data_IF_852836813234
#
_entry.id   IF_852836813234
#
_cell.length_a   1.000
_cell.length_b   1.000
_cell.length_c   1.000
_cell.angle_alpha   90.00
_cell.angle_beta   90.00
_cell.angle_gamma   90.00
#
_symmetry.space_group_name_H-M   'P 1'
#
loop_
_entity.id
_entity.type
_entity.pdbx_description
1 polymer ?
#
# COMPACT_ATOMS: atom_id res chain seq x y z
N UNK A 1 -14.44 -18.27 -7.27
CA UNK A 1 -13.66 -17.78 -6.30
C UNK A 1 -12.12 -17.80 -7.37
N UNK A 2 -11.73 -19.06 -7.42
CA UNK A 2 -10.53 -19.17 -8.27
C UNK A 2 -10.25 -18.13 -9.60
N UNK A 3 -11.68 -18.24 -10.29
CA UNK A 3 -11.81 -17.06 -11.38
C UNK A 3 -11.65 -15.71 -11.25
N UNK A 4 -11.82 -15.63 -9.76
CA UNK A 4 -12.09 -13.96 -9.84
C UNK A 4 -9.88 -13.67 -9.18
N UNK A 5 -9.74 -14.61 -8.49
CA UNK A 5 -8.17 -14.65 -7.91
C UNK A 5 -6.80 -14.60 -8.89
N UNK A 6 -7.59 -15.58 -10.13
CA UNK A 6 -6.91 -15.36 -11.19
C UNK A 6 -6.75 -14.34 -12.16
N UNK A 7 -7.93 -14.18 -12.36
CA UNK A 7 -8.20 -12.69 -12.78
C UNK A 7 -7.36 -11.39 -12.20
N UNK A 8 -7.07 -11.62 -10.75
CA UNK A 8 -6.87 -10.13 -9.97
C UNK A 8 -5.16 -10.78 -10.20
N UNK A 9 -4.72 -11.73 -10.53
CA UNK A 9 -3.10 -12.27 -10.57
C UNK A 9 -2.99 -11.74 -12.10
N UNK A 10 -3.94 -12.10 -13.09
CA UNK A 10 -3.38 -11.36 -14.54
C UNK A 10 -3.24 -9.48 -14.20
N UNK A 11 -4.18 -9.80 -13.90
CA UNK A 11 -4.33 -7.88 -13.81
C UNK A 11 -3.08 -7.17 -12.99
N UNK A 12 -2.57 -7.96 -11.80
CA UNK A 12 -1.27 -7.10 -11.63
C UNK A 12 0.16 -7.79 -12.05
N UNK A 13 0.49 -8.60 -12.67
CA UNK A 13 1.24 -9.33 -13.47
C UNK A 13 1.37 -8.27 -14.94
N UNK A 14 0.20 -7.96 -15.63
CA UNK A 14 0.51 -7.03 -16.36
C UNK A 14 0.43 -5.41 -16.19
N UNK A 15 0.14 -4.65 -14.94
CA UNK A 15 0.24 -3.82 -14.63
C UNK A 15 1.05 -3.32 -13.71
N UNK A 16 2.31 -4.37 -13.27
CA UNK A 16 3.26 -4.42 -12.27
C UNK A 16 2.55 -4.48 -11.06
N UNK A 17 3.67 -4.29 -9.85
CA UNK A 17 3.44 -3.59 -8.51
C UNK A 17 3.65 -2.40 -8.16
N UNK A 18 3.67 -2.01 -6.84
CA UNK A 18 4.04 -0.60 -6.36
C UNK A 18 4.95 -0.70 -5.33
N UNK A 19 4.68 0.33 -4.51
CA UNK A 19 5.47 0.52 -3.32
C UNK A 19 5.12 -0.17 -2.17
N UNK A 20 3.82 -0.58 -2.26
CA UNK A 20 3.20 -1.34 -0.94
C UNK A 20 3.91 -2.72 -1.30
N UNK A 21 4.23 -3.50 -2.08
CA UNK A 21 4.64 -4.74 -2.31
C UNK A 21 6.05 -4.32 -1.89
N UNK A 22 6.74 -3.80 -2.35
CA UNK A 22 8.41 -3.06 -2.16
C UNK A 22 8.43 -3.40 -0.34
N UNK A 23 7.85 -2.25 0.09
CA UNK A 23 7.38 -2.39 2.03
C UNK A 23 6.96 -3.62 1.94
N UNK A 24 5.88 -4.68 2.21
CA UNK A 24 6.00 -6.11 2.00
C UNK A 24 6.74 -6.80 2.14
N UNK A 25 7.46 -7.15 1.26
CA UNK A 25 9.07 -8.10 0.81
C UNK A 25 9.65 -8.15 1.94
N UNK A 26 10.41 -6.28 2.14
CA UNK A 26 11.42 -6.39 3.44
C UNK A 26 10.02 -6.77 4.99
N UNK A 27 8.96 -6.02 5.32
CA UNK A 27 8.45 -6.23 6.46
C UNK A 27 8.29 -8.41 6.43
N UNK A 28 8.48 -8.89 5.54
CA UNK A 28 8.48 -10.70 5.71
C UNK A 28 9.95 -10.55 5.91
N UNK A 29 11.14 -10.16 5.36
CA UNK A 29 12.24 -10.58 5.35
C UNK A 29 13.07 -10.51 6.61
N UNK A 30 12.52 -9.18 7.09
CA UNK A 30 13.13 -9.25 8.19
C UNK A 30 12.09 -9.46 9.43
N UNK A 31 11.09 -9.25 9.56
CA UNK A 31 10.21 -9.87 10.53
C UNK A 31 9.25 -10.70 10.49
N UNK A 32 9.77 -12.09 9.68
CA UNK A 32 8.98 -12.98 9.22
C UNK A 32 7.54 -12.46 8.93
N UNK A 33 6.92 -11.66 8.54
CA UNK A 33 5.39 -11.52 8.43
C UNK A 33 4.71 -12.57 7.22
N UNK A 34 3.83 -12.55 7.00
CA UNK A 34 3.21 -13.30 5.92
C UNK A 34 3.00 -12.18 5.05
N UNK A 35 3.32 -12.59 3.74
CA UNK A 35 3.53 -11.60 2.75
C UNK A 35 1.92 -10.82 2.54
N UNK A 36 1.10 -12.01 2.41
CA UNK A 36 -0.78 -11.22 2.38
C UNK A 36 -0.69 -10.46 3.95
N UNK A 37 -0.33 -10.68 5.05
CA UNK A 37 -0.49 -9.85 6.19
C UNK A 37 0.23 -8.19 5.85
N UNK A 38 1.68 -8.68 5.49
CA UNK A 38 2.52 -7.58 5.49
C UNK A 38 1.49 -6.44 4.31
N UNK A 39 1.30 -6.83 3.39
CA UNK A 39 0.58 -6.19 2.37
C UNK A 39 -0.64 -5.78 2.57
N UNK A 40 -1.21 -6.35 3.48
CA UNK A 40 -2.76 -5.95 4.27
C UNK A 40 -2.08 -4.89 5.53
N UNK A 41 -1.33 -4.55 5.80
CA UNK A 41 -0.95 -3.79 7.03
C UNK A 41 -0.64 -2.44 6.08
N UNK A 42 0.10 -2.61 5.27
CA UNK A 42 0.57 -1.27 4.25
C UNK A 42 -0.55 -0.38 3.40
N UNK A 43 -1.39 -1.21 3.02
CA UNK A 43 -2.03 -1.28 1.88
C UNK A 43 -3.26 0.68 1.62
N UNK A 44 -3.67 0.95 3.36
CA UNK A 44 -4.48 2.16 3.33
C UNK A 44 -3.19 3.35 3.61
N UNK A 45 -2.19 2.79 3.80
CA UNK A 45 -1.45 4.28 3.72
C UNK A 45 -0.41 4.07 2.28
N UNK A 46 -0.09 3.46 1.70
CA UNK A 46 -0.16 3.27 0.26
C UNK A 46 -1.27 3.97 -0.65
N UNK A 47 -2.64 3.74 0.12
CA UNK A 47 -3.57 4.46 -1.25
C UNK A 47 -3.82 5.69 -0.94
N UNK A 48 -3.57 6.35 0.58
CA UNK A 48 -3.63 7.53 1.00
C UNK A 48 -2.07 8.44 0.05
N UNK A 49 -0.94 7.52 0.10
CA UNK A 49 0.24 7.95 -0.57
C UNK A 49 0.19 8.30 -1.81
N UNK A 50 -0.87 7.46 -2.40
CA UNK A 50 -0.80 7.58 -4.14
C UNK A 50 -2.03 8.26 -4.93
N UNK A 51 -2.98 8.99 -3.65
CA UNK A 51 -3.95 9.91 -4.05
C UNK A 51 -3.59 10.77 -4.40
N UNK A 52 -2.59 11.29 -4.55
CA UNK A 52 -2.15 12.71 -5.05
C UNK A 52 -2.67 13.22 -6.93
N UNK A 53 -3.59 14.38 -6.63
CA UNK A 53 -4.37 14.72 -8.26
C UNK A 53 -2.99 15.03 -9.27
N UNK A 54 -1.77 15.19 -8.48
CA UNK A 54 -0.79 15.76 -9.38
C UNK A 54 0.51 15.47 -7.92
N UNK A 55 0.73 14.58 -8.93
CA UNK A 55 2.54 13.76 -7.94
C UNK A 55 3.63 14.67 -8.68
N UNK A 56 4.31 15.35 -7.57
CA UNK A 56 5.67 16.32 -8.26
C UNK A 56 6.58 15.30 -8.92
N UNK A 57 6.86 13.68 -8.57
CA UNK A 57 7.50 12.79 -8.49
C UNK A 57 6.50 11.22 -9.06
N UNK A 58 6.90 10.96 -10.21
CA UNK A 58 6.03 10.04 -11.06
C UNK A 58 7.11 8.76 -11.61
N UNK A 59 6.35 7.66 -11.39
CA UNK A 59 7.21 6.49 -11.29
C UNK A 59 8.28 6.48 -12.71
N UNK A 60 8.43 5.26 -13.01
CA UNK A 60 9.42 5.37 -14.45
C UNK A 60 9.00 4.72 -15.47
N UNK A 61 7.72 4.17 -15.36
CA UNK A 61 6.55 3.44 -16.36
C UNK A 61 6.10 4.76 -17.14
N UNK A 62 6.03 3.81 -18.92
CA UNK A 62 5.60 5.34 -19.64
C UNK A 62 4.04 5.30 -19.22
N UNK A 63 3.25 4.53 -18.52
CA UNK A 63 1.89 4.16 -18.30
C UNK A 63 1.61 5.57 -17.33
N UNK A 64 2.35 5.55 -16.42
CA UNK A 64 2.25 6.52 -15.23
C UNK A 64 2.45 8.42 -16.16
N UNK A 65 2.35 8.71 -16.92
CA UNK A 65 2.71 9.85 -17.95
C UNK A 65 1.51 10.63 -17.44
N UNK A 66 0.21 10.34 -16.98
CA UNK A 66 -0.62 10.84 -17.05
C UNK A 66 -1.26 10.26 -15.48
N UNK A 67 -1.28 9.81 -14.40
CA UNK A 67 -1.66 9.27 -13.29
C UNK A 67 -3.10 10.21 -12.49
N UNK A 68 -3.70 9.32 -13.01
CA UNK A 68 -5.06 9.51 -12.69
C UNK A 68 -5.78 9.11 -10.91
N UNK A 69 -4.71 8.25 -10.19
CA UNK A 69 -4.77 7.55 -9.26
C UNK A 69 -6.10 7.75 -8.31
N UNK A 70 -6.29 9.06 -7.77
CA UNK A 70 -7.25 9.58 -6.97
C UNK A 70 -8.85 8.64 -7.61
N UNK A 71 -8.81 9.46 -8.77
CA UNK A 71 -10.23 9.40 -9.87
C UNK A 71 -10.16 7.64 -10.16
N UNK A 72 -9.05 6.79 -10.32
CA UNK A 72 -9.39 5.80 -10.49
C UNK A 72 -9.72 4.97 -8.83
N UNK A 73 -9.40 5.33 -8.06
CA UNK A 73 -9.85 4.63 -6.42
C UNK A 73 -11.25 5.28 -6.43
N UNK A 74 -11.68 6.61 -7.01
CA UNK A 74 -13.13 6.93 -6.58
C UNK A 74 -14.25 6.06 -7.33
N UNK A 75 -13.47 5.73 -8.80
CA UNK A 75 -14.24 4.71 -9.82
C UNK A 75 -14.75 3.51 -9.02
N UNK A 76 -13.34 2.52 -8.40
CA UNK A 76 -13.77 1.75 -7.91
C UNK A 76 -14.43 1.66 -6.52
N UNK A 77 -14.10 2.95 -5.90
CA UNK A 77 -15.71 2.79 -4.60
C UNK A 77 -16.72 3.17 -5.05
N UNK A 78 -16.92 3.64 -6.23
CA UNK A 78 -17.86 3.79 -6.81
C UNK A 78 -19.05 2.49 -7.34
N UNK A 79 -18.05 1.58 -8.07
CA UNK A 79 -17.96 0.48 -8.58
C UNK A 79 -18.91 -0.74 -7.53
N UNK A 80 -18.11 -0.31 -6.09
CA UNK A 80 -18.43 -0.85 -4.92
C UNK A 80 -19.67 -0.42 -4.13
N UNK A 81 -20.54 0.32 -4.37
CA UNK A 81 -21.23 0.86 -3.88
C UNK A 81 -21.41 2.02 -2.73
N UNK A 82 -19.95 2.36 -2.68
CA UNK A 82 -19.58 3.13 -1.25
C UNK A 82 -20.52 4.19 -0.54
N UNK A 83 -20.21 4.96 -1.74
CA UNK A 83 -20.87 6.51 -1.79
C UNK A 83 -20.01 7.53 -1.83
N UNK A 84 -20.20 8.43 -1.18
CA UNK A 84 -19.07 9.70 -1.13
C UNK A 84 -19.96 11.03 -2.26
N UNK A 85 -19.43 12.39 -2.07
CA UNK A 85 -19.60 13.10 -3.23
C UNK A 85 -18.65 13.60 -4.02
N UNK A 86 -17.33 13.70 -3.40
CA UNK A 86 -15.63 13.97 -3.88
C UNK A 86 -14.66 12.47 -3.94
N UNK A 87 -13.72 13.06 -4.78
CA UNK A 87 -13.06 11.74 -5.06
C UNK A 87 -12.32 11.24 -3.71
N UNK A 88 -11.99 12.28 -2.94
CA UNK A 88 -11.24 12.35 -1.66
C UNK A 88 -12.20 11.56 -1.11
N UNK A 89 -13.75 11.94 -0.56
CA UNK A 89 -14.75 11.33 0.19
C UNK A 89 -15.03 9.73 0.09
N UNK A 90 -14.59 9.52 -1.57
CA UNK A 90 -15.06 8.10 -2.01
C UNK A 90 -13.66 7.62 -1.52
N UNK A 91 -12.16 7.66 -1.87
CA UNK A 91 -11.25 7.61 -1.39
C UNK A 91 -11.45 7.21 0.43
N UNK A 92 -11.83 7.76 0.91
CA UNK A 92 -11.72 7.54 2.54
C UNK A 92 -12.88 6.43 2.82
N UNK A 93 -13.87 6.42 1.96
CA UNK A 93 -15.05 5.26 1.88
C UNK A 93 -14.32 4.11 1.71
N UNK A 94 -13.62 4.02 0.33
CA UNK A 94 -12.70 2.71 -0.03
C UNK A 94 -11.63 2.18 1.30
N UNK A 95 -10.74 3.23 1.74
CA UNK A 95 -10.05 2.91 2.72
C UNK A 95 -10.43 2.00 4.07
N UNK A 96 -11.90 3.08 4.36
CA UNK A 96 -13.12 2.24 5.44
C UNK A 96 -13.37 0.83 5.22
N UNK A 97 -13.75 1.22 3.92
CA UNK A 97 -14.53 -0.72 3.43
C UNK A 97 -12.73 -1.49 3.31
N UNK A 98 -11.50 -1.13 3.40
CA UNK A 98 -10.88 -2.09 3.50
C UNK A 98 -10.18 -2.70 5.00
N UNK A 99 -10.24 -1.19 5.81
CA UNK A 99 -10.12 -1.45 7.26
C UNK A 99 -11.39 -2.80 8.22
N UNK A 100 -12.11 -2.40 7.58
CA UNK A 100 -13.56 -3.46 7.62
C UNK A 100 -13.34 -4.65 7.18
N UNK A 101 -12.95 -4.57 5.78
CA UNK A 101 -12.58 -6.63 5.44
C UNK A 101 -11.40 -7.23 5.99
N UNK A 102 -10.16 -6.28 6.53
CA UNK A 102 -9.01 -6.74 7.07
C UNK A 102 -9.44 -7.19 8.92
N UNK A 103 -10.31 -6.09 9.14
CA UNK A 103 -11.22 -6.67 10.47
C UNK A 103 -11.80 -7.92 10.81
N UNK A 104 -12.94 -8.10 9.61
CA UNK A 104 -13.36 -9.42 9.36
C UNK A 104 -12.64 -10.32 9.25
N UNK A 105 -11.52 -10.21 8.78
CA UNK A 105 -10.64 -11.93 8.37
C UNK A 105 -9.56 -11.51 9.37
N UNK A 106 -9.56 -10.85 10.35
CA UNK A 106 -8.44 -11.16 11.62
C UNK A 106 -7.09 -10.39 11.15
N UNK A 107 -7.05 -9.74 10.21
CA UNK A 107 -5.86 -8.59 10.46
C UNK A 107 -5.62 -7.81 11.16
N UNK A 108 -4.69 -7.59 12.23
CA UNK A 108 -4.47 -6.83 13.26
C UNK A 108 -4.47 -5.39 12.74
N UNK A 109 -4.90 -4.38 13.52
CA UNK A 109 -4.59 -2.97 13.17
C UNK A 109 -3.33 -2.70 12.88
N UNK A 110 -2.22 -3.13 13.16
CA UNK A 110 -0.55 -2.09 13.35
C UNK A 110 -0.01 -3.52 13.29
N UNK A 111 1.66 -3.17 12.91
CA UNK A 111 2.24 -4.15 12.87
C UNK A 111 3.32 -4.42 14.61
N UNK A 112 2.66 -3.64 15.22
CA UNK A 112 2.95 -4.05 16.34
C UNK A 112 2.70 -4.81 17.27
N UNK A 113 1.09 -4.97 16.77
CA UNK A 113 0.08 -6.01 16.90
C UNK A 113 0.87 -7.33 17.24
N UNK A 114 1.82 -7.63 16.01
CA UNK A 114 2.39 -8.71 15.65
C UNK A 114 3.33 -9.47 16.58
N UNK A 115 3.51 -8.69 17.62
CA UNK A 115 4.39 -9.18 18.53
C UNK A 115 5.79 -8.68 18.16
N UNK A 116 6.20 -7.45 17.53
CA UNK A 116 7.65 -7.50 16.72
C UNK A 116 7.73 -6.45 18.10
N UNK A 117 8.92 -6.18 18.37
CA UNK A 117 9.13 -5.18 19.52
C UNK A 117 9.58 -4.01 19.08
N UNK A 118 9.35 -3.15 19.62
CA UNK A 118 9.70 -1.28 19.03
C UNK A 118 11.28 -1.29 18.74
N UNK A 119 12.37 -1.83 19.62
CA UNK A 119 13.41 -1.65 19.35
C UNK A 119 13.62 -2.91 18.58
N UNK A 120 13.35 -3.60 18.51
CA UNK A 120 14.30 -4.62 17.13
C UNK A 120 13.70 -3.72 15.69
N UNK A 121 12.67 -3.37 15.42
CA UNK A 121 11.86 -2.51 14.84
C UNK A 121 12.61 -1.53 13.79
N UNK A 122 12.85 -0.39 14.95
CA UNK A 122 13.40 0.87 14.58
C UNK A 122 14.55 0.80 14.38
N UNK A 123 15.38 -0.46 14.90
CA UNK A 123 16.88 -1.15 14.42
C UNK A 123 17.10 -1.34 12.77
N UNK A 124 16.15 -2.08 12.65
CA UNK A 124 15.93 -2.69 11.16
C UNK A 124 15.40 -1.59 10.36
N UNK A 125 14.61 -0.76 10.73
CA UNK A 125 13.96 0.42 9.94
C UNK A 125 14.35 1.27 8.81
N UNK A 126 15.79 2.10 8.72
CA UNK A 126 16.55 2.49 7.75
C UNK A 126 16.94 1.51 6.85
N UNK A 127 17.15 0.11 7.33
CA UNK A 127 18.00 -0.56 6.33
C UNK A 127 16.62 -1.49 5.50
N UNK A 128 15.26 -1.67 6.01
CA UNK A 128 14.45 -1.80 5.22
C UNK A 128 13.43 -0.51 4.40
N UNK A 129 13.53 0.33 4.70
CA UNK A 129 13.14 1.75 3.86
C UNK A 129 14.36 1.72 2.55
N UNK A 130 15.51 1.49 2.79
CA UNK A 130 16.55 1.35 2.00
C UNK A 130 16.35 0.59 1.21
N UNK A 131 16.46 -0.69 1.15
CA UNK A 131 15.69 -1.94 0.13
C UNK A 131 14.43 -1.75 -0.01
N UNK A 132 13.46 -1.35 0.49
CA UNK A 132 12.49 -1.16 -0.08
C UNK A 132 12.28 0.22 -1.02
N UNK A 133 13.16 0.97 -1.20
CA UNK A 133 13.34 2.06 -1.95
C UNK A 133 14.01 1.44 -3.30
N UNK A 134 15.13 0.33 -3.34
CA UNK A 134 15.56 0.27 -4.19
C UNK A 134 15.22 -1.19 -4.99
N UNK A 135 14.20 -1.85 -3.93
CA UNK A 135 13.13 -2.72 -4.48
C UNK A 135 12.33 -2.08 -5.95
N UNK A 136 12.33 -3.58 -7.30
CA UNK A 136 12.41 -3.23 -8.53
C UNK A 136 10.66 -1.98 -8.77
N UNK A 137 9.99 -2.99 -7.56
CA UNK A 137 8.57 -2.87 -7.26
C UNK A 137 8.10 -1.42 -7.47
N UNK A 138 9.05 -0.31 -6.25
CA UNK A 138 8.73 0.82 -6.05
C UNK A 138 9.08 1.90 -7.69
N UNK A 139 9.55 1.39 -8.49
CA UNK A 139 10.04 2.20 -9.88
C UNK A 139 8.65 2.21 -10.58
N UNK A 140 7.75 1.39 -10.48
CA UNK A 140 6.12 1.14 -11.00
C UNK A 140 5.35 1.97 -10.25
N UNK A 141 5.35 2.67 -8.91
CA UNK A 141 4.60 2.75 -8.48
C UNK A 141 3.85 4.35 -8.78
N UNK A 142 2.74 4.92 -8.88
CA UNK A 142 2.19 5.86 -9.80
C UNK A 142 2.94 7.54 -9.33
N UNK A 143 3.30 7.16 -8.03
CA UNK A 143 3.99 8.46 -7.13
C UNK A 143 5.49 7.80 -6.46
N UNK A 144 6.48 8.38 -7.21
CA UNK A 144 7.51 7.83 -6.85
C UNK A 144 7.84 8.38 -5.56
N UNK A 145 8.07 7.19 -4.32
CA UNK A 145 8.38 7.83 -3.19
C UNK A 145 9.77 8.42 -3.00
N UNK A 146 9.78 9.55 -1.84
CA UNK A 146 11.76 9.39 -1.32
C UNK A 146 11.46 8.38 -0.08
N UNK A 147 12.71 7.99 0.27
CA UNK A 147 12.97 7.12 1.44
C UNK A 147 12.14 7.69 2.86
N UNK A 148 12.78 8.78 3.11
CA UNK A 148 11.45 9.50 4.13
C UNK A 148 10.42 9.26 4.25
N UNK A 149 9.76 9.65 3.24
CA UNK A 149 8.29 8.85 3.17
C UNK A 149 8.00 7.44 2.94
N UNK A 150 8.66 6.60 2.66
CA UNK A 150 8.65 5.08 3.08
C UNK A 150 8.52 5.04 3.72
N UNK A 151 9.58 5.48 5.19
CA UNK A 151 10.24 5.47 6.24
C UNK A 151 8.76 6.00 7.43
N UNK A 152 8.11 7.06 6.66
CA UNK A 152 7.19 7.52 7.61
C UNK A 152 5.82 6.10 7.41
N UNK A 153 5.40 6.03 6.05
CA UNK A 153 4.47 4.93 5.99
C UNK A 153 5.16 3.65 6.98
N UNK A 154 5.87 3.37 7.10
CA UNK A 154 6.31 2.03 8.00
C UNK A 154 6.09 2.75 9.42
N UNK A 155 6.39 3.70 9.62
CA UNK A 155 5.88 4.49 10.98
C UNK A 155 4.66 4.47 11.66
N UNK A 156 4.31 5.02 10.46
CA UNK A 156 2.46 4.69 10.93
C UNK A 156 2.17 3.46 11.07
N UNK A 157 2.30 2.62 10.16
CA UNK A 157 1.67 1.32 9.88
C UNK A 157 1.97 0.47 11.42
N UNK A 158 3.65 0.68 11.64
CA UNK A 158 3.93 0.15 13.09
C UNK A 158 3.04 0.43 14.20
N UNK A 159 2.71 1.72 14.28
CA UNK A 159 1.79 2.19 15.87
C UNK A 159 0.31 2.23 15.43
N UNK A 160 0.04 2.09 14.09
CA UNK A 160 -1.66 2.04 13.35
C UNK A 160 -2.13 3.00 13.67
N UNK A 161 -1.74 4.53 13.44
CA UNK A 161 -1.99 5.75 13.06
C UNK A 161 -2.03 6.48 11.68
#
# INVERSE_FOLDING_TARGET
>A
EMCIRDRAGMAFANAFLGVCHSMAHKLGAFHHLPHGVANALMISYVLRYNAEEKPVRMGTFPQYDHPHTLGRYAEIADHLGLGGKTEGEKLEKLIEAVEKLKERIGIKKSIKEYGIEEETFLASLDEMTEQAFDDQCTGANPRYPLMSEIKEMYLKAYYGK
#
